data_IF_750022561118
#
_entry.id   IF_750022561118
#
_cell.length_a   1.000
_cell.length_b   1.000
_cell.length_c   1.000
_cell.angle_alpha   90.00
_cell.angle_beta   90.00
_cell.angle_gamma   90.00
#
_symmetry.space_group_name_H-M   'P 1'
#
loop_
_entity.id
_entity.type
_entity.pdbx_description
1 polymer ?
#
# COMPACT_ATOMS: atom_id res chain seq x y z
N UNK A 1 -22.42 30.73 -34.15
CA UNK A 1 -21.87 29.98 -32.99
C UNK A 1 -22.53 28.75 -32.32
N UNK A 2 -22.28 27.24 -32.46
CA UNK A 2 -22.76 25.98 -32.53
C UNK A 2 -22.39 26.27 -30.87
N UNK A 3 -23.66 26.18 -30.15
CA UNK A 3 -23.77 25.42 -28.49
C UNK A 3 -22.74 24.05 -28.65
N UNK A 4 -21.65 24.50 -27.96
CA UNK A 4 -20.91 23.04 -27.34
C UNK A 4 -21.75 22.69 -26.18
N UNK A 5 -22.49 21.79 -26.45
CA UNK A 5 -23.61 21.24 -25.39
C UNK A 5 -22.07 21.38 -23.78
N UNK A 6 -22.85 21.42 -22.98
CA UNK A 6 -22.10 21.70 -21.39
C UNK A 6 -21.58 20.41 -21.19
N UNK A 7 -20.17 20.67 -21.67
CA UNK A 7 -18.88 19.08 -20.95
C UNK A 7 -20.05 18.58 -19.66
N UNK A 8 -20.70 16.86 -19.58
CA UNK A 8 -20.59 16.62 -18.20
C UNK A 8 -19.15 16.87 -17.31
N UNK A 9 -19.65 17.28 -16.19
CA UNK A 9 -18.71 16.91 -15.35
C UNK A 9 -17.87 15.50 -14.85
N UNK A 10 -16.51 15.77 -15.17
CA UNK A 10 -15.75 14.75 -15.22
C UNK A 10 -14.74 14.69 -13.87
N UNK A 11 -14.96 13.72 -13.02
CA UNK A 11 -13.92 13.97 -11.98
C UNK A 11 -12.67 12.63 -12.21
N UNK A 12 -11.90 12.76 -11.90
CA UNK A 12 -10.38 12.02 -11.96
C UNK A 12 -9.83 11.81 -10.98
N UNK A 13 -9.79 10.16 -10.60
CA UNK A 13 -9.17 9.64 -9.19
C UNK A 13 -7.94 8.54 -9.98
N UNK A 14 -6.77 9.06 -9.44
CA UNK A 14 -5.50 8.26 -9.75
C UNK A 14 -4.97 7.49 -8.47
N UNK A 15 -4.58 6.58 -8.57
CA UNK A 15 -3.82 5.35 -7.85
C UNK A 15 -2.25 5.12 -8.32
N UNK A 16 -1.65 6.12 -7.46
CA UNK A 16 0.01 5.28 -8.28
C UNK A 16 0.74 4.75 -7.33
N UNK A 17 0.18 3.11 -7.53
CA UNK A 17 1.39 2.52 -6.89
C UNK A 17 2.84 2.24 -6.95
N UNK A 18 4.01 1.50 -6.70
CA UNK A 18 5.00 0.73 -6.94
C UNK A 18 5.48 0.64 -8.41
N UNK A 19 4.61 -0.13 -8.44
CA UNK A 19 4.73 -0.79 -10.22
C UNK A 19 3.69 -0.66 -10.88
N UNK A 20 2.41 0.01 -10.50
CA UNK A 20 0.96 -0.16 -11.50
C UNK A 20 0.51 1.43 -10.74
N UNK A 21 -0.19 1.94 -12.04
CA UNK A 21 -0.83 2.90 -11.67
C UNK A 21 -2.16 2.96 -12.13
N UNK A 22 -3.34 3.24 -11.35
CA UNK A 22 -4.76 2.88 -12.10
C UNK A 22 -5.21 4.59 -12.17
N UNK A 23 -5.69 4.76 -13.05
CA UNK A 23 -6.58 6.24 -13.36
C UNK A 23 -7.97 6.01 -13.47
N UNK A 24 -8.83 6.37 -13.18
CA UNK A 24 -10.40 6.26 -13.23
C UNK A 24 -11.04 7.65 -13.16
N UNK A 25 -11.82 7.90 -14.80
CA UNK A 25 -12.54 8.71 -14.42
C UNK A 25 -13.98 8.55 -14.38
N UNK A 26 -14.45 9.10 -13.86
CA UNK A 26 -16.14 8.97 -13.84
C UNK A 26 -17.12 10.34 -13.83
N UNK A 27 -17.62 10.60 -15.21
CA UNK A 27 -18.54 11.32 -15.82
C UNK A 27 -20.00 11.46 -14.63
N UNK A 28 -20.50 12.81 -15.00
CA UNK A 28 -21.68 12.61 -13.72
C UNK A 28 -23.10 11.98 -14.12
N UNK A 29 -23.22 11.50 -15.52
CA UNK A 29 -23.99 9.93 -15.96
C UNK A 29 -23.80 9.14 -15.36
N UNK A 30 -22.40 9.18 -14.66
CA UNK A 30 -21.94 7.63 -14.10
C UNK A 30 -21.31 6.58 -15.06
N UNK A 31 -21.38 6.81 -16.06
CA UNK A 31 -19.98 6.52 -16.73
C UNK A 31 -18.79 6.67 -16.38
N UNK A 32 -18.24 5.32 -16.54
CA UNK A 32 -16.90 5.15 -16.02
C UNK A 32 -15.83 5.02 -16.84
N UNK A 33 -14.57 5.41 -17.16
CA UNK A 33 -13.79 4.91 -17.81
C UNK A 33 -12.29 4.60 -16.87
N UNK A 34 -11.76 3.65 -17.08
CA UNK A 34 -10.15 3.24 -16.63
C UNK A 34 -9.12 3.10 -17.36
N UNK A 35 -8.24 3.68 -17.31
CA UNK A 35 -6.99 3.33 -17.40
C UNK A 35 -5.46 2.72 -16.45
N UNK A 36 -4.93 1.35 -17.07
CA UNK A 36 -4.16 1.16 -16.28
C UNK A 36 -2.52 1.13 -17.34
N UNK A 37 -1.53 1.14 -16.37
CA UNK A 37 -0.41 0.97 -16.96
C UNK A 37 0.99 1.28 -16.00
N UNK A 38 1.87 0.69 -16.32
CA UNK A 38 3.12 1.17 -15.16
C UNK A 38 3.19 1.99 -14.71
N UNK A 39 4.03 2.36 -13.62
CA UNK A 39 4.27 3.59 -12.90
C UNK A 39 5.50 4.06 -13.47
N UNK A 40 6.52 3.46 -14.34
CA UNK A 40 7.63 3.70 -14.38
C UNK A 40 8.19 5.19 -15.02
N UNK A 41 7.06 6.41 -14.81
CA UNK A 41 7.59 7.42 -15.17
C UNK A 41 7.41 8.20 -13.78
N UNK A 42 7.08 7.76 -12.87
CA UNK A 42 6.24 8.32 -11.20
C UNK A 42 7.60 8.84 -10.74
N UNK A 43 7.79 10.14 -10.69
CA UNK A 43 9.01 10.80 -9.60
C UNK A 43 8.52 11.49 -8.49
N UNK A 44 8.47 10.85 -7.51
CA UNK A 44 7.22 11.56 -6.60
C UNK A 44 8.24 13.05 -5.45
N UNK A 45 9.76 13.18 -6.06
CA UNK A 45 10.48 13.67 -5.22
C UNK A 45 10.74 14.80 -6.28
N UNK A 46 10.18 14.91 -7.32
CA UNK A 46 10.22 15.90 -8.19
C UNK A 46 8.54 16.53 -8.54
N UNK A 47 8.28 17.10 -8.14
CA UNK A 47 7.15 17.57 -7.99
C UNK A 47 7.02 18.37 -10.02
N UNK A 48 7.60 18.99 -10.09
CA UNK A 48 7.22 19.38 -11.60
C UNK A 48 7.08 18.01 -12.58
N UNK A 49 7.99 17.18 -12.36
CA UNK A 49 8.12 16.07 -13.45
C UNK A 49 6.98 15.06 -12.87
N UNK A 50 6.92 14.76 -11.85
CA UNK A 50 5.22 14.42 -11.19
C UNK A 50 3.96 14.70 -11.87
N UNK A 51 3.92 15.92 -11.35
CA UNK A 51 2.47 17.25 -12.21
C UNK A 51 2.77 16.55 -13.70
N UNK A 52 3.52 16.86 -14.64
CA UNK A 52 3.66 16.70 -15.67
C UNK A 52 3.32 15.17 -16.16
N UNK A 53 4.00 14.27 -15.67
CA UNK A 53 3.70 12.62 -15.74
C UNK A 53 2.23 12.56 -15.45
N UNK A 54 1.71 13.52 -14.83
CA UNK A 54 0.24 12.82 -13.98
C UNK A 54 -0.58 13.81 -14.83
N UNK A 55 -0.46 14.85 -15.51
CA UNK A 55 -1.02 15.69 -16.47
C UNK A 55 -1.44 15.15 -17.87
N UNK A 56 -0.17 14.24 -18.03
CA UNK A 56 -0.06 13.69 -19.57
C UNK A 56 -0.86 12.32 -19.44
N UNK A 57 -1.41 11.62 -17.98
CA UNK A 57 -2.27 10.57 -18.05
C UNK A 57 -3.64 10.83 -18.11
N UNK A 58 -3.75 12.12 -17.06
CA UNK A 58 -5.40 12.85 -17.76
C UNK A 58 -5.83 13.14 -18.79
N UNK A 59 -4.68 13.83 -19.89
CA UNK A 59 -5.02 13.86 -20.82
C UNK A 59 -5.24 13.17 -21.98
N UNK A 60 -4.26 11.70 -21.72
CA UNK A 60 -4.66 10.40 -22.14
C UNK A 60 -5.84 9.83 -22.56
N UNK A 61 -6.21 10.22 -21.04
CA UNK A 61 -7.17 9.02 -20.53
C UNK A 61 -8.89 9.87 -20.79
N UNK A 62 -8.89 11.29 -21.15
CA UNK A 62 -9.91 12.00 -21.43
C UNK A 62 -10.00 12.31 -23.47
N UNK A 63 -11.32 11.71 -23.39
CA UNK A 63 -11.18 12.49 -25.07
C UNK A 63 -10.68 13.69 -25.18
N UNK A 64 -9.79 14.63 -26.21
CA UNK A 64 -9.49 15.17 -27.09
C UNK A 64 -10.14 16.90 -26.52
N UNK A 65 -9.72 17.96 -26.08
CA UNK A 65 -10.66 18.62 -25.75
C UNK A 65 -11.02 18.84 -24.28
N UNK A 66 -11.59 17.94 -24.06
CA UNK A 66 -12.14 17.69 -22.16
C UNK A 66 -11.32 17.72 -21.22
N UNK A 67 -12.06 18.35 -20.67
CA UNK A 67 -11.43 19.16 -18.96
C UNK A 67 -12.09 18.13 -17.94
N UNK A 68 -11.22 17.62 -17.10
CA UNK A 68 -11.48 16.94 -15.43
C UNK A 68 -12.13 18.40 -14.68
N UNK A 69 -13.34 18.35 -13.90
CA UNK A 69 -14.16 19.51 -13.23
C UNK A 69 -13.10 19.48 -11.79
N UNK A 70 -12.48 18.12 -11.47
CA UNK A 70 -11.46 17.67 -10.28
C UNK A 70 -10.69 16.66 -10.44
N UNK A 71 -9.37 16.56 -9.89
CA UNK A 71 -8.82 15.36 -9.86
C UNK A 71 -8.14 15.10 -8.11
N UNK A 72 -7.88 13.68 -7.94
CA UNK A 72 -7.37 13.70 -7.10
C UNK A 72 -6.43 12.26 -7.23
N UNK A 73 -5.16 12.56 -6.70
CA UNK A 73 -3.77 11.86 -6.57
C UNK A 73 -3.77 10.74 -4.98
N UNK A 74 -3.87 9.74 -5.41
CA UNK A 74 -2.15 8.74 -4.24
C UNK A 74 -1.37 8.36 -4.87
N UNK A 75 -0.67 8.38 -4.20
CA UNK A 75 0.82 8.58 -4.78
C UNK A 75 1.90 7.86 -3.67
N UNK A 76 2.01 6.39 -4.34
CA UNK A 76 3.23 5.90 -3.42
C UNK A 76 4.29 6.62 -3.25
N UNK A 77 5.04 6.51 -2.04
CA UNK A 77 6.27 7.48 -1.42
C UNK A 77 6.55 8.87 -1.72
N UNK A 78 4.99 9.30 -1.67
CA UNK A 78 4.62 10.76 -1.11
C UNK A 78 3.89 10.88 0.19
N UNK A 79 5.01 10.65 1.06
CA UNK A 79 5.32 10.65 2.42
C UNK A 79 5.38 11.42 3.60
N UNK A 80 5.20 12.64 2.81
CA UNK A 80 5.26 14.37 3.38
C UNK A 80 4.41 15.29 3.35
N UNK A 81 3.48 16.07 3.41
CA UNK A 81 2.58 16.56 3.69
C UNK A 81 3.02 18.07 2.57
N UNK A 82 4.78 18.03 2.58
CA UNK A 82 5.07 19.20 1.71
C UNK A 82 5.45 18.56 0.29
N UNK A 83 5.66 17.42 0.04
CA UNK A 83 5.87 16.77 -1.00
C UNK A 83 4.94 16.65 -1.51
N UNK A 84 3.74 16.44 -0.94
CA UNK A 84 2.07 15.88 -1.60
C UNK A 84 1.78 17.66 -1.82
N UNK A 85 1.73 18.58 -1.12
CA UNK A 85 1.56 20.00 -1.63
C UNK A 85 2.25 20.27 -2.52
N UNK A 86 3.74 20.05 -3.22
CA UNK A 86 4.47 20.82 -4.09
C UNK A 86 3.96 20.07 -5.70
N UNK A 87 3.74 18.91 -5.40
CA UNK A 87 3.01 17.87 -6.71
C UNK A 87 1.17 18.64 -7.45
N UNK A 88 1.00 19.09 -5.98
CA UNK A 88 -0.51 19.11 -5.98
C UNK A 88 -0.93 20.77 -6.99
N UNK A 89 0.57 21.38 -6.37
CA UNK A 89 0.41 22.82 -6.74
C UNK A 89 0.72 23.03 -8.42
N UNK A 90 1.57 21.88 -8.56
CA UNK A 90 2.32 21.71 -9.97
C UNK A 90 1.01 21.52 -10.51
N UNK A 91 0.51 20.43 -10.15
CA UNK A 91 -0.92 19.84 -11.41
C UNK A 91 -1.79 20.84 -11.37
N UNK A 92 -1.92 22.16 -10.29
CA UNK A 92 -3.17 22.75 -10.21
C UNK A 92 -2.47 23.68 -11.81
N UNK A 93 -1.41 24.06 -11.49
CA UNK A 93 -0.90 25.08 -12.66
C UNK A 93 -1.42 24.22 -14.28
N UNK A 94 -0.89 23.27 -13.94
CA UNK A 94 -0.80 22.39 -15.59
C UNK A 94 -2.45 21.78 -15.71
N UNK A 95 -3.18 22.02 -15.17
CA UNK A 95 -4.46 20.86 -15.56
C UNK A 95 -5.35 22.22 -15.38
N UNK A 96 -5.15 23.67 -14.42
CA UNK A 96 -5.92 24.54 -14.18
C UNK A 96 -7.48 24.02 -14.03
N UNK A 97 -7.47 23.26 -12.80
CA UNK A 97 -8.31 22.76 -12.18
C UNK A 97 -8.65 22.17 -10.76
N UNK A 98 -9.54 22.21 -9.53
CA UNK A 98 -9.53 21.40 -8.41
C UNK A 98 -8.28 20.31 -8.26
N UNK A 99 -7.14 20.41 -7.21
CA UNK A 99 -6.53 19.08 -7.25
C UNK A 99 -6.06 18.63 -6.18
N UNK A 100 -6.00 17.58 -5.45
CA UNK A 100 -5.77 16.98 -4.32
C UNK A 100 -4.75 15.63 -4.37
N UNK A 101 -3.47 15.56 -3.93
CA UNK A 101 -2.51 14.96 -3.76
C UNK A 101 -1.79 14.31 -2.31
N UNK A 102 -2.26 12.82 -2.14
CA UNK A 102 -2.01 12.18 -0.68
C UNK A 102 -1.26 11.18 -1.01
N UNK A 103 -0.72 10.44 0.29
CA UNK A 103 -0.09 9.07 -0.12
C UNK A 103 -1.20 7.81 -0.85
N UNK A 104 -1.05 7.37 -1.02
CA UNK A 104 -1.65 5.88 -2.02
C UNK A 104 -2.74 5.12 -0.95
N UNK A 105 -1.66 4.63 0.50
CA UNK A 105 -2.37 4.58 1.66
C UNK A 105 -3.46 5.00 1.76
N UNK A 106 -3.61 6.63 2.01
CA UNK A 106 -5.20 7.55 2.36
C UNK A 106 -6.42 7.26 1.42
N UNK A 107 -6.75 6.31 0.19
CA UNK A 107 -6.79 6.11 -0.66
C UNK A 107 -7.70 5.33 0.30
N UNK A 108 -7.38 4.49 1.10
CA UNK A 108 -8.38 3.30 1.21
C UNK A 108 -9.42 3.83 2.09
N UNK A 109 -9.40 4.57 3.25
CA UNK A 109 -10.58 4.81 3.91
C UNK A 109 -11.99 5.44 3.18
N UNK A 110 -11.35 6.49 2.02
CA UNK A 110 -12.36 7.22 1.19
C UNK A 110 -12.89 5.95 0.19
N UNK A 111 -11.73 5.07 -0.39
CA UNK A 111 -12.11 3.67 -1.03
C UNK A 111 -13.64 2.76 -0.61
N UNK A 112 -13.19 2.77 0.90
CA UNK A 112 -14.50 2.07 1.44
C UNK A 112 -15.69 2.69 1.75
N UNK A 113 -15.92 3.95 1.45
CA UNK A 113 -16.92 4.66 2.01
C UNK A 113 -17.23 5.35 2.95
N UNK A 114 -16.04 5.33 4.11
CA UNK A 114 -15.97 5.92 4.85
C UNK A 114 -15.00 7.15 5.23
N UNK A 115 -15.76 8.19 5.90
CA UNK A 115 -15.05 9.65 6.09
C UNK A 115 -13.94 9.62 7.19
N UNK A 116 -13.81 9.02 8.02
CA UNK A 116 -12.55 8.61 8.89
C UNK A 116 -12.45 6.97 9.27
N UNK A 117 -10.97 6.57 9.63
CA UNK A 117 -10.76 5.37 10.26
C UNK A 117 -9.28 5.50 9.61
N UNK A 118 -8.53 4.12 10.08
CA UNK A 118 -6.90 4.11 9.36
C UNK A 118 -7.04 3.43 8.29
N UNK A 119 -5.91 3.42 7.20
CA UNK A 119 -5.90 2.46 6.23
C UNK A 119 -4.40 1.83 6.59
N UNK A 120 -4.61 0.40 6.61
CA UNK A 120 -3.59 -0.50 6.76
C UNK A 120 -3.16 -1.10 5.21
N UNK A 121 -1.86 -0.71 4.67
CA UNK A 121 -1.30 -1.76 3.33
C UNK A 121 -0.16 -2.32 4.19
N UNK A 122 -0.71 -4.23 3.98
CA UNK A 122 0.22 -5.20 3.67
C UNK A 122 0.38 -6.15 1.87
N UNK A 123 1.29 -5.54 1.30
CA UNK A 123 1.84 -5.93 0.16
C UNK A 123 2.82 -6.14 0.35
N UNK A 124 4.43 -5.91 -0.61
CA UNK A 124 5.73 -5.85 -0.43
C UNK A 124 6.08 -5.52 0.61
N UNK A 125 5.87 -4.07 1.08
CA UNK A 125 6.13 -3.43 2.41
C UNK A 125 4.86 -3.37 3.37
N UNK A 126 4.74 -2.50 4.39
CA UNK A 126 4.05 -2.33 4.77
C UNK A 126 3.55 -1.32 5.97
N UNK A 127 2.61 -0.28 5.75
CA UNK A 127 2.05 1.23 6.43
C UNK A 127 1.02 1.20 6.89
N UNK A 128 0.88 1.54 7.95
CA UNK A 128 -0.63 2.62 8.63
C UNK A 128 -0.53 3.73 8.38
N UNK A 129 -1.73 4.37 7.90
CA UNK A 129 -2.48 5.81 7.67
C UNK A 129 -3.17 5.92 8.93
N UNK A 130 -3.42 7.30 9.16
CA UNK A 130 -4.93 7.87 9.71
C UNK A 130 -4.53 9.67 9.43
N UNK A 131 -5.85 9.94 10.56
CA UNK A 131 -5.75 11.38 10.49
C UNK A 131 -6.10 12.17 11.40
N UNK A 132 -5.28 13.23 12.63
CA UNK A 132 -5.69 13.71 13.51
C UNK A 132 -7.10 14.14 13.57
N UNK A 133 -7.74 14.62 14.84
CA UNK A 133 -9.09 15.54 14.95
C UNK A 133 -9.06 17.20 13.83
N UNK A 134 -7.83 17.54 13.68
CA UNK A 134 -7.36 18.85 12.97
C UNK A 134 -7.78 18.24 11.38
N UNK A 135 -7.10 17.07 11.17
CA UNK A 135 -7.58 16.47 9.94
C UNK A 135 -5.50 16.10 9.09
N UNK A 136 -4.91 16.67 10.01
CA UNK A 136 -3.11 16.53 9.79
C UNK A 136 -2.92 14.83 9.51
N UNK A 137 -2.39 14.18 9.01
CA UNK A 137 -2.21 12.62 8.26
C UNK A 137 -1.02 12.11 9.11
N UNK A 138 -0.81 11.20 9.72
CA UNK A 138 -0.26 10.41 10.41
C UNK A 138 0.24 9.10 9.60
N UNK A 139 1.36 9.01 9.30
CA UNK A 139 2.18 7.64 8.83
C UNK A 139 2.33 7.68 9.78
N UNK A 140 2.81 5.49 10.42
CA UNK A 140 3.07 4.71 10.86
C UNK A 140 3.55 3.56 9.82
N UNK A 141 4.88 3.20 10.07
CA UNK A 141 5.33 2.40 8.98
C UNK A 141 5.95 2.89 7.24
N UNK A 142 6.10 2.36 6.52
CA UNK A 142 6.75 2.67 5.57
C UNK A 142 8.00 2.40 5.77
N UNK A 143 9.01 2.17 5.91
CA UNK A 143 10.35 2.01 6.27
C UNK A 143 11.42 1.45 5.29
N UNK A 144 10.69 0.31 4.91
CA UNK A 144 11.22 0.16 3.31
C UNK A 144 11.89 -1.73 4.17
N UNK A 145 12.28 -2.36 3.71
CA UNK A 145 12.21 -4.19 3.30
C UNK A 145 13.45 -4.27 4.83
N UNK A 146 14.52 -3.14 4.62
CA UNK A 146 15.49 -3.42 5.48
C UNK A 146 15.43 -3.06 6.84
N UNK A 147 14.51 -2.20 7.29
CA UNK A 147 14.53 -1.52 9.07
C UNK A 147 12.98 -1.72 8.97
N UNK A 148 12.32 -2.00 8.07
CA UNK A 148 10.66 -1.87 8.51
C UNK A 148 10.07 -2.67 7.69
N UNK A 149 8.73 -2.72 7.23
CA UNK A 149 8.06 -3.77 6.49
C UNK A 149 7.43 -5.03 6.68
N UNK A 150 7.47 -4.64 8.34
CA UNK A 150 7.24 -5.95 9.05
C UNK A 150 5.48 -6.28 8.75
N UNK A 151 5.31 -7.67 8.68
CA UNK A 151 4.42 -8.49 7.86
C UNK A 151 3.80 -8.03 6.84
N UNK A 152 4.83 -7.09 5.96
CA UNK A 152 4.36 -7.03 4.64
C UNK A 152 5.52 -8.50 3.33
N UNK A 153 5.53 -8.95 2.74
CA UNK A 153 6.12 -9.92 1.69
C UNK A 153 7.25 -9.60 2.44
N UNK A 154 8.18 -8.98 1.85
CA UNK A 154 9.36 -8.75 2.23
C UNK A 154 10.19 -9.01 3.47
N UNK A 155 9.43 -8.39 4.58
CA UNK A 155 9.59 -8.50 5.92
C UNK A 155 9.16 -9.88 6.72
N UNK A 156 7.84 -10.80 6.10
CA UNK A 156 7.99 -11.94 6.65
C UNK A 156 9.29 -13.06 6.25
N UNK A 157 9.96 -12.81 4.67
CA UNK A 157 10.92 -13.81 4.24
C UNK A 157 11.75 -13.10 5.24
N UNK A 158 12.26 -11.90 5.60
CA UNK A 158 13.21 -11.66 6.39
C UNK A 158 13.43 -11.87 7.30
N UNK A 159 12.18 -11.74 8.03
CA UNK A 159 12.06 -13.03 9.39
C UNK A 159 12.01 -14.24 9.62
N UNK A 160 11.63 -15.09 8.13
CA UNK A 160 11.67 -16.32 8.17
C UNK A 160 13.17 -16.64 8.11
N UNK A 161 14.09 -15.73 7.36
CA UNK A 161 15.80 -16.21 7.50
C UNK A 161 16.91 -15.94 8.39
N UNK A 162 15.91 -15.36 9.54
CA UNK A 162 16.28 -14.80 10.48
C UNK A 162 15.52 -16.39 11.60
N UNK A 163 14.67 -16.51 11.32
CA UNK A 163 14.30 -17.18 12.25
C UNK A 163 15.10 -19.11 12.02
N UNK A 164 15.02 -19.44 10.43
CA UNK A 164 16.14 -20.27 9.88
C UNK A 164 17.40 -20.52 10.40
N UNK A 165 17.73 -19.07 10.47
CA UNK A 165 19.37 -19.28 11.27
C UNK A 165 19.33 -19.32 12.62
N UNK A 166 18.91 -18.43 13.40
CA UNK A 166 18.51 -19.59 14.72
C UNK A 166 18.17 -20.30 14.99
N UNK A 167 17.63 -21.09 14.14
CA UNK A 167 17.50 -22.37 14.64
C UNK A 167 18.42 -23.40 14.36
N UNK A 168 19.30 -22.85 13.00
CA UNK A 168 20.69 -23.26 12.32
C UNK A 168 21.66 -23.08 13.69
N UNK A 169 21.51 -21.87 13.91
CA UNK A 169 22.73 -21.53 15.27
C UNK A 169 22.55 -22.61 16.40
N UNK A 170 21.50 -23.37 16.89
CA UNK A 170 21.23 -24.28 18.21
C UNK A 170 21.24 -25.59 17.76
N UNK A 171 21.95 -25.52 16.62
CA UNK A 171 22.24 -27.02 16.05
C UNK A 171 20.99 -27.79 15.52
N UNK A 172 20.05 -27.03 15.29
CA UNK A 172 18.40 -28.03 14.91
C UNK A 172 18.77 -28.23 13.61
N UNK A 173 17.95 -29.44 13.21
CA UNK A 173 17.67 -30.41 12.10
C UNK A 173 17.12 -28.57 11.07
N UNK A 174 17.31 -28.49 10.19
CA UNK A 174 16.18 -28.03 8.71
C UNK A 174 14.81 -28.34 8.81
N UNK A 175 14.12 -27.29 9.34
CA UNK A 175 12.12 -27.89 8.78
C UNK A 175 11.91 -27.10 7.88
N UNK A 176 10.58 -27.63 7.20
CA UNK A 176 9.84 -26.85 6.02
C UNK A 176 10.29 -25.73 5.60
N UNK A 177 10.27 -24.72 6.92
CA UNK A 177 10.83 -23.22 6.38
C UNK A 177 12.11 -23.08 6.31
N UNK A 178 13.56 -23.87 7.14
CA UNK A 178 14.45 -23.47 5.96
C UNK A 178 14.72 -23.79 4.98
N UNK A 179 13.85 -25.28 4.63
CA UNK A 179 14.15 -26.38 3.52
C UNK A 179 13.68 -25.81 2.35
N UNK A 180 12.53 -25.23 2.03
CA UNK A 180 11.80 -23.66 1.83
C UNK A 180 12.52 -22.88 1.07
N UNK A 181 13.08 -22.12 1.92
CA UNK A 181 14.09 -20.62 1.57
C UNK A 181 14.99 -21.84 0.89
N UNK A 182 15.98 -22.55 1.41
CA UNK A 182 17.09 -23.01 0.81
C UNK A 182 17.15 -23.56 -0.90
N UNK A 183 15.77 -23.70 -1.38
CA UNK A 183 15.04 -24.32 -2.41
C UNK A 183 14.95 -22.94 -3.11
N UNK A 184 14.15 -22.12 -2.84
CA UNK A 184 13.31 -20.63 -3.44
C UNK A 184 14.78 -20.16 -3.66
N UNK A 185 15.96 -19.72 -2.88
CA UNK A 185 17.18 -18.75 -3.02
C UNK A 185 17.94 -19.83 -3.76
N UNK A 186 18.13 -20.94 -4.14
CA UNK A 186 18.81 -21.86 -5.23
C UNK A 186 20.49 -21.89 -4.06
N UNK A 187 19.93 -21.72 -3.05
CA UNK A 187 21.35 -22.17 -1.98
C UNK A 187 21.55 -23.37 -1.51
N UNK A 188 22.50 -23.87 -1.17
CA UNK A 188 23.40 -25.08 -0.67
C UNK A 188 22.35 -25.55 0.65
N UNK A 189 22.86 -24.84 1.90
CA UNK A 189 22.18 -24.75 3.25
C UNK A 189 22.07 -23.17 3.62
N UNK A 190 21.64 -23.22 4.66
CA UNK A 190 20.96 -22.18 5.65
C UNK A 190 22.17 -20.88 5.57
N UNK A 191 23.52 -21.38 6.34
CA UNK A 191 24.24 -19.87 6.08
C UNK A 191 24.33 -19.53 4.84
N UNK A 192 24.01 -19.64 3.73
CA UNK A 192 24.63 -19.04 2.58
C UNK A 192 23.22 -18.35 2.05
N UNK A 193 21.73 -18.03 3.15
CA UNK A 193 20.53 -17.62 2.68
C UNK A 193 21.18 -15.86 2.61
N UNK A 194 22.54 -15.91 3.62
CA UNK A 194 22.50 -14.10 4.20
C UNK A 194 22.99 -13.61 2.44
N UNK A 195 24.21 -14.07 1.93
CA UNK A 195 24.83 -13.37 0.50
C UNK A 195 23.69 -13.62 -0.74
N UNK A 196 22.98 -14.52 -0.32
CA UNK A 196 21.46 -14.71 -1.29
C UNK A 196 20.66 -13.62 -1.21
N UNK A 197 20.58 -12.75 0.18
CA UNK A 197 19.55 -11.80 0.54
C UNK A 197 20.21 -10.66 0.18
N UNK A 198 21.37 -10.33 0.65
CA UNK A 198 22.53 -9.26 0.18
C UNK A 198 22.57 -8.97 -1.18
N UNK A 199 22.27 -9.99 -1.65
CA UNK A 199 22.58 -9.79 -3.32
C UNK A 199 21.70 -9.13 -4.11
N UNK A 200 20.12 -8.84 -3.36
CA UNK A 200 19.16 -8.04 -3.91
C UNK A 200 19.52 -6.66 -4.53
N UNK A 201 19.19 -6.46 -5.89
CA UNK A 201 19.20 -4.98 -6.25
C UNK A 201 18.17 -4.82 -5.57
N UNK A 202 17.14 -4.76 -5.90
CA UNK A 202 15.51 -4.65 -5.50
C UNK A 202 15.11 -5.44 -4.55
N UNK A 203 15.67 -5.33 -3.55
CA UNK A 203 15.37 -5.71 -1.71
C UNK A 203 13.80 -6.10 -1.70
N UNK A 204 13.03 -5.23 -1.86
CA UNK A 204 11.47 -5.15 -1.44
C UNK A 204 10.84 -6.91 -2.81
N UNK A 205 11.39 -6.11 -3.98
CA UNK A 205 10.44 -6.85 -5.49
C UNK A 205 11.35 -7.99 -4.99
N UNK A 206 12.75 -8.48 -4.58
CA UNK A 206 12.94 -9.53 -4.39
C UNK A 206 13.14 -11.04 -3.70
N UNK A 207 12.99 -10.48 -2.24
CA UNK A 207 12.40 -10.80 -1.15
C UNK A 207 11.63 -11.08 -1.22
N UNK A 208 10.14 -9.71 -1.68
CA UNK A 208 8.66 -10.44 -1.19
C UNK A 208 7.84 -11.51 -2.11
N UNK A 209 8.76 -11.57 -3.48
CA UNK A 209 8.37 -12.90 -4.40
C UNK A 209 8.28 -14.04 -3.82
N UNK A 210 9.49 -14.03 -2.81
CA UNK A 210 9.29 -15.52 -2.21
C UNK A 210 8.46 -15.95 -0.90
N UNK A 211 7.85 -14.62 -0.19
CA UNK A 211 6.57 -14.88 1.09
C UNK A 211 5.86 -16.08 0.64
N UNK A 212 5.24 -16.96 -0.54
CA UNK A 212 4.48 -17.80 -0.27
C UNK A 212 5.24 -18.76 0.35
N UNK A 213 6.42 -18.83 0.13
CA UNK A 213 7.52 -20.48 1.02
C UNK A 213 7.16 -20.12 2.21
N UNK A 214 6.96 -19.26 3.36
CA UNK A 214 6.60 -18.88 4.49
C UNK A 214 5.27 -19.67 5.22
N UNK A 215 4.15 -19.22 3.94
CA UNK A 215 2.47 -19.99 4.16
C UNK A 215 2.79 -21.40 3.82
N UNK A 216 3.32 -21.58 2.77
CA UNK A 216 3.57 -23.16 2.57
C UNK A 216 4.13 -24.07 3.79
N UNK A 217 5.29 -23.62 4.20
CA UNK A 217 6.34 -24.22 5.39
C UNK A 217 5.36 -24.04 6.24
N UNK A 218 4.13 -23.09 6.99
CA UNK A 218 3.22 -23.14 7.87
C UNK A 218 2.25 -24.35 8.15
N UNK A 219 1.96 -24.36 6.34
CA UNK A 219 0.62 -25.28 6.12
C UNK A 219 1.47 -26.92 6.11
N UNK A 220 2.77 -26.81 5.84
CA UNK A 220 3.33 -28.39 5.81
C UNK A 220 4.01 -28.51 7.71
N UNK A 221 3.56 -27.96 8.46
CA UNK A 221 3.95 -28.29 9.41
C UNK A 221 4.96 -27.45 10.20
N UNK A 222 6.08 -26.37 9.64
CA UNK A 222 6.63 -25.81 10.53
C UNK A 222 6.14 -24.75 11.34
N UNK A 223 6.62 -25.23 12.70
CA UNK A 223 6.43 -24.10 13.84
C UNK A 223 6.95 -22.91 13.71
N UNK A 224 8.48 -22.69 13.09
CA UNK A 224 9.24 -21.50 13.19
C UNK A 224 8.22 -20.87 11.98
N UNK A 225 7.81 -21.16 11.09
CA UNK A 225 7.15 -19.98 9.99
C UNK A 225 5.53 -20.01 10.48
N UNK A 226 5.29 -21.04 11.48
CA UNK A 226 3.64 -20.44 12.28
C UNK A 226 4.10 -19.12 13.32
N UNK A 227 4.99 -19.10 13.66
CA UNK A 227 5.55 -18.67 14.50
C UNK A 227 5.90 -16.65 13.67
N UNK A 228 6.66 -16.69 11.93
CA UNK A 228 6.97 -15.54 11.84
C UNK A 228 5.60 -14.73 11.74
N UNK A 229 4.32 -16.19 11.23
CA UNK A 229 3.09 -15.17 10.49
C UNK A 229 2.70 -14.55 11.68
N UNK A 230 2.76 -15.07 12.82
CA UNK A 230 1.79 -14.87 14.13
C UNK A 230 2.05 -13.31 14.52
N UNK A 231 4.00 -13.41 14.42
CA UNK A 231 4.73 -12.05 15.15
C UNK A 231 4.42 -10.98 13.66
N UNK A 232 4.60 -11.66 12.31
CA UNK A 232 3.57 -10.52 11.07
C UNK A 232 2.74 -10.32 11.53
N UNK A 233 1.50 -10.45 11.74
CA UNK A 233 0.04 -10.07 12.24
C UNK A 233 0.36 -9.21 13.50
N UNK A 234 1.17 -9.51 14.15
CA UNK A 234 1.07 -8.53 15.68
C UNK A 234 1.97 -7.63 15.53
N UNK A 235 2.53 -7.40 14.39
CA UNK A 235 3.72 -6.29 13.90
C UNK A 235 2.71 -5.44 12.98
N UNK A 236 1.71 -6.00 12.28
CA UNK A 236 0.64 -5.26 11.28
C UNK A 236 -0.21 -4.31 12.52
N UNK A 237 -0.87 -5.35 13.30
CA UNK A 237 -1.74 -4.35 14.55
C UNK A 237 -0.44 -3.73 15.37
N UNK A 238 0.48 -3.66 15.40
CA UNK A 238 1.51 -2.38 16.00
C UNK A 238 0.98 -1.41 15.02
N UNK A 239 1.50 -1.04 14.23
CA UNK A 239 1.38 -0.10 13.24
C UNK A 239 -0.03 0.92 13.64
N UNK A 240 -1.23 0.10 13.58
CA UNK A 240 -2.23 0.60 14.36
C UNK A 240 -2.37 1.08 15.59
N UNK A 241 -1.88 0.54 16.57
CA UNK A 241 -1.66 0.91 17.97
C UNK A 241 -0.88 2.10 17.97
N UNK A 242 -0.01 2.40 17.04
CA UNK A 242 1.46 3.38 17.18
C UNK A 242 0.32 4.40 16.77
N UNK A 243 -0.89 4.23 15.60
CA UNK A 243 -1.58 5.86 15.02
C UNK A 243 -2.49 6.65 16.57
N UNK A 244 -2.66 4.75 17.02
CA UNK A 244 -4.09 5.24 18.35
C UNK A 244 -2.90 5.96 18.90
N UNK A 245 -1.62 5.51 19.86
CA UNK A 245 -0.81 6.14 20.62
C UNK A 245 -0.58 7.72 20.27
N UNK A 246 -0.90 8.36 18.84
CA UNK A 246 -0.51 9.35 18.37
C UNK A 246 -1.62 10.25 18.09
N UNK A 247 -2.59 9.85 18.52
CA UNK A 247 -4.09 10.31 18.78
C UNK A 247 -5.19 10.38 17.61
N UNK A 248 -4.65 9.53 16.83
CA UNK A 248 -5.33 8.79 15.65
C UNK A 248 -7.02 8.16 16.34
N UNK A 249 -7.92 8.30 15.77
CA UNK A 249 -9.44 7.78 16.03
C UNK A 249 -9.22 6.60 15.47
N UNK A 250 -9.38 5.43 15.95
CA UNK A 250 -9.31 3.59 15.79
C UNK A 250 -10.67 3.22 15.53
N UNK A 251 -11.54 3.30 14.74
CA UNK A 251 -12.61 2.63 15.03
C UNK A 251 -12.64 1.90 13.62
N UNK A 252 -12.73 2.44 12.58
CA UNK A 252 -12.45 1.67 11.61
C UNK A 252 -11.36 1.45 10.63
N UNK A 253 -10.56 -0.31 10.45
CA UNK A 253 -9.16 -0.15 10.22
C UNK A 253 -9.35 -0.98 8.19
N UNK A 254 -9.24 -0.21 7.47
CA UNK A 254 -9.42 -0.72 6.27
C UNK A 254 -8.31 -1.13 5.59
N UNK A 255 -8.33 -2.33 5.49
CA UNK A 255 -7.36 -3.57 4.99
C UNK A 255 -6.82 -3.67 3.75
N UNK A 256 -5.78 -3.38 2.90
CA UNK A 256 -5.55 -3.60 1.32
C UNK A 256 -3.93 -4.52 1.75
N UNK A 257 -3.80 -4.58 -0.04
CA UNK A 257 -2.31 -5.52 0.58
C UNK A 257 -2.52 -7.07 -0.48
N UNK A 258 -2.08 -7.39 -0.85
CA UNK A 258 -2.22 -9.10 -1.47
C UNK A 258 -1.50 -9.78 -0.38
N UNK A 259 -0.46 -9.79 0.72
CA UNK A 259 0.26 -10.59 1.54
C UNK A 259 -0.85 -10.73 2.53
N UNK A 260 -1.42 -9.27 3.26
CA UNK A 260 -2.68 -9.79 4.15
C UNK A 260 -4.15 -10.72 3.68
N UNK A 261 -4.00 -10.00 2.81
CA UNK A 261 -5.58 -10.51 1.88
C UNK A 261 -5.45 -11.74 1.79
N UNK A 262 -5.08 -11.89 1.07
CA UNK A 262 -4.69 -13.26 -0.01
C UNK A 262 -4.08 -14.56 0.75
N UNK A 263 -3.67 -14.40 2.31
CA UNK A 263 -2.93 -15.17 3.45
C UNK A 263 -4.14 -14.90 4.52
N UNK A 264 -4.87 -15.75 4.90
CA UNK A 264 -5.77 -15.64 5.78
C UNK A 264 -5.56 -15.86 7.33
N UNK A 265 -4.17 -16.60 7.49
CA UNK A 265 -3.09 -17.04 8.43
C UNK A 265 -2.51 -15.58 9.17
N UNK A 266 -2.45 -14.87 8.16
CA UNK A 266 -1.43 -13.70 8.34
C UNK A 266 -2.95 -12.46 9.12
N UNK A 267 -3.72 -12.66 8.00
CA UNK A 267 -5.28 -11.67 8.36
C UNK A 267 -5.69 -11.89 9.75
N UNK A 268 -5.81 -13.56 9.85
CA UNK A 268 -6.68 -13.73 10.99
C UNK A 268 -5.81 -13.22 12.47
N UNK A 269 -4.42 -13.40 12.27
CA UNK A 269 -3.47 -13.44 13.63
C UNK A 269 -3.32 -11.62 13.46
N UNK A 270 -3.17 -10.67 12.34
CA UNK A 270 -3.38 -9.76 12.60
C UNK A 270 -4.69 -8.99 13.51
N UNK A 271 -5.98 -9.59 12.95
CA UNK A 271 -7.02 -9.15 13.78
C UNK A 271 -7.57 -9.50 15.05
N UNK A 272 -6.77 -10.63 15.46
CA UNK A 272 -6.22 -11.50 16.48
C UNK A 272 -5.63 -10.43 17.89
N UNK A 273 -4.99 -9.98 17.07
CA UNK A 273 -3.81 -9.04 18.40
C UNK A 273 -4.30 -7.51 18.28
N UNK A 274 -5.20 -7.53 16.76
CA UNK A 274 -5.94 -5.95 17.13
C UNK A 274 -6.89 -5.53 17.98
N UNK A 275 -7.69 -6.63 18.11
CA UNK A 275 -8.76 -6.82 18.70
C UNK A 275 -8.27 -6.98 20.56
N UNK A 276 -7.38 -7.61 20.52
CA UNK A 276 -6.71 -7.44 22.00
C UNK A 276 -5.97 -5.72 22.60
N UNK A 277 -5.31 -4.89 21.33
CA UNK A 277 -4.77 -4.18 22.09
C UNK A 277 -5.41 -3.09 21.42
N UNK A 278 -6.56 -2.85 20.81
CA UNK A 278 -7.43 -1.39 20.49
C UNK A 278 -8.73 -2.33 20.98
N UNK A 279 -9.49 -2.56 21.89
CA UNK A 279 -10.79 -3.36 22.42
C UNK A 279 -11.54 -2.09 20.96
N UNK A 280 -12.69 -2.99 20.26
CA UNK A 280 -13.65 -1.81 19.06
C UNK A 280 -13.31 -1.68 17.85
N UNK A 281 -11.72 -1.66 18.09
CA UNK A 281 -11.04 -1.30 16.36
C UNK A 281 -11.83 -2.51 14.94
N UNK A 282 -12.22 -2.21 14.22
CA UNK A 282 -12.90 -3.24 13.22
C UNK A 282 -12.05 -3.04 11.94
N UNK A 283 -11.31 -4.34 11.80
CA UNK A 283 -10.86 -4.55 10.54
C UNK A 283 -11.78 -5.10 9.44
N UNK A 284 -11.26 -3.74 8.37
CA UNK A 284 -12.51 -4.18 7.10
C UNK A 284 -11.66 -4.40 6.11
N UNK A 285 -11.38 -5.50 5.57
CA UNK A 285 -10.77 -5.79 4.08
C UNK A 285 -11.13 -4.83 3.04
N UNK A 286 -10.95 -4.48 2.38
CA UNK A 286 -11.14 -3.27 1.16
C UNK A 286 -11.77 -4.22 0.00
N UNK A 287 -12.40 -3.89 -0.29
CA UNK A 287 -13.46 -4.63 -1.43
C UNK A 287 -13.69 -4.40 -2.94
N UNK A 288 -12.64 -3.09 -3.15
CA UNK A 288 -12.65 -2.11 -4.42
C UNK A 288 -11.33 -1.77 -4.67
N UNK A 289 -11.14 -1.19 -5.65
CA UNK A 289 -9.56 -0.97 -6.11
C UNK A 289 -9.67 0.43 -5.72
N UNK A 290 -8.39 1.33 -4.96
CA UNK A 290 -7.90 2.22 -3.76
C UNK A 290 -8.14 3.34 -4.84
N UNK A 291 -8.38 3.13 -6.38
CA UNK A 291 -8.58 4.04 -7.03
C UNK A 291 -9.88 5.30 -6.71
N UNK A 292 -10.93 4.20 -6.36
CA UNK A 292 -12.35 4.58 -5.76
C UNK A 292 -12.47 5.90 -4.74
N UNK A 293 -11.02 5.78 -4.08
CA UNK A 293 -10.76 6.78 -3.01
C UNK A 293 -10.38 7.92 -3.65
N UNK A 294 -9.73 7.88 -4.25
CA UNK A 294 -9.25 8.72 -5.15
C UNK A 294 -10.46 9.47 -6.08
N UNK A 295 -11.73 9.22 -6.71
CA UNK A 295 -12.91 9.20 -7.39
C UNK A 295 -12.99 10.04 -5.98
N UNK A 296 -13.34 9.58 -4.89
CA UNK A 296 -14.00 10.19 -4.00
C UNK A 296 -13.51 11.42 -3.19
N UNK A 297 -12.36 11.14 -3.05
CA UNK A 297 -11.43 12.34 -3.00
C UNK A 297 -11.83 13.52 -4.20
N UNK A 298 -11.73 13.61 -5.13
CA UNK A 298 -11.66 13.96 -6.31
C UNK A 298 -13.47 14.48 -6.17
N UNK A 299 -14.05 14.14 -6.19
CA UNK A 299 -15.86 14.33 -5.87
C UNK A 299 -15.94 15.34 -4.70
N UNK A 300 -15.24 15.44 -3.79
CA UNK A 300 -14.80 16.28 -2.64
C UNK A 300 -14.91 17.56 -2.74
N UNK A 301 -13.59 18.21 -3.54
CA UNK A 301 -13.24 19.34 -4.45
C UNK A 301 -14.04 19.86 -5.22
N UNK A 302 -15.37 19.52 -4.98
CA UNK A 302 -16.53 20.19 -6.28
C UNK A 302 -17.56 20.80 -5.17
#
# INVERSE_FOLDING_TARGET
MQDVPPSCPIVVGIDVGGTKTHLRAVAEDGTVTDHVRTSSGWRPHDPEAAAAWLAALVHEALPAGTRPSAVAVGGHACETPRQCAGIRLALRELLDVPALVVGDAELLVPAAGLDKGVGLVAGTGSVAVGRLSDGSPVQVGGWGAVLGDEGGSAGLVREAARAAWAAHDRGEDPDELALGLIAAFGVSEVPALGAALESATDVSAEWGRHAPVVFAAAAAGSALARQVIAEGGRSLAALVVRLAQRGVAVDDVVVAGTAVLAQPALYDAFAAWLAEAVPGARPRPLRVPPVEGAVSLARSLL
#
